data_IF_928533740441
#
_entry.id   IF_928533740441
#
_cell.length_a   1.000
_cell.length_b   1.000
_cell.length_c   1.000
_cell.angle_alpha   90.00
_cell.angle_beta   90.00
_cell.angle_gamma   90.00
#
_symmetry.space_group_name_H-M   'P 1'
#
loop_
_entity.id
_entity.type
_entity.pdbx_description
1 polymer ?
#
# COMPACT_ATOMS: atom_id res chain seq x y z
N UNK A 1 11.24 1.73 12.65
CA UNK A 1 11.88 0.39 13.69
C UNK A 1 11.36 -0.61 13.53
N UNK A 2 9.93 0.14 14.41
CA UNK A 2 8.72 -0.75 15.44
C UNK A 2 7.90 -1.77 14.32
N UNK A 3 7.72 -2.19 13.12
CA UNK A 3 6.53 -2.42 12.20
C UNK A 3 7.31 -3.25 11.80
N UNK A 4 8.37 -4.31 11.74
CA UNK A 4 8.84 -5.19 10.99
C UNK A 4 9.51 -4.89 9.58
N UNK A 5 10.75 -3.82 9.69
CA UNK A 5 10.67 -2.85 8.30
C UNK A 5 12.09 -3.61 8.63
N UNK A 6 13.15 -4.52 9.12
CA UNK A 6 14.32 -5.84 8.75
C UNK A 6 13.44 -6.74 7.96
N UNK A 7 12.43 -7.51 8.14
CA UNK A 7 12.10 -8.28 7.54
C UNK A 7 11.37 -7.78 6.47
N UNK A 8 11.04 -6.77 6.23
CA UNK A 8 10.51 -6.37 4.68
C UNK A 8 11.56 -6.13 3.63
N UNK A 9 12.54 -5.63 4.39
CA UNK A 9 13.87 -5.23 3.18
C UNK A 9 14.32 -6.79 2.94
N UNK A 10 14.72 -8.01 4.04
CA UNK A 10 14.93 -8.93 3.37
C UNK A 10 14.04 -9.58 2.83
N UNK A 11 12.42 -9.54 2.97
CA UNK A 11 11.56 -9.85 2.30
C UNK A 11 11.99 -9.37 0.29
N UNK A 12 11.80 -7.94 0.00
CA UNK A 12 12.30 -7.57 -1.06
C UNK A 12 13.44 -7.77 -1.84
N UNK A 13 14.66 -8.02 -0.91
CA UNK A 13 15.90 -8.20 -1.30
C UNK A 13 15.97 -9.93 -1.80
N UNK A 14 14.89 -11.00 -1.59
CA UNK A 14 14.63 -12.39 -1.86
C UNK A 14 13.96 -11.78 -2.82
N UNK A 15 13.30 -11.19 -3.38
CA UNK A 15 12.31 -10.50 -4.43
C UNK A 15 10.50 -10.75 -4.30
N UNK A 16 10.69 -10.87 -3.02
CA UNK A 16 8.79 -11.08 -2.70
C UNK A 16 8.63 -9.43 -2.77
N UNK A 17 7.46 -9.31 -3.89
CA UNK A 17 6.77 -8.08 -4.02
C UNK A 17 5.56 -7.89 -2.80
N UNK A 18 5.56 -6.42 -2.35
CA UNK A 18 4.48 -6.27 -1.66
C UNK A 18 3.30 -7.02 -1.26
N UNK A 19 2.48 -6.72 -3.02
CA UNK A 19 1.66 -7.57 -3.20
C UNK A 19 1.16 -8.76 -3.31
N UNK A 20 2.27 -9.52 -3.27
CA UNK A 20 2.01 -10.94 -3.40
C UNK A 20 2.69 -11.06 -2.05
N UNK A 21 3.31 -10.99 -1.26
CA UNK A 21 3.86 -11.49 0.29
C UNK A 21 3.25 -12.09 0.63
N UNK A 22 3.65 -13.52 0.91
CA UNK A 22 2.71 -14.78 1.52
C UNK A 22 2.43 -14.21 3.31
N UNK A 23 1.40 -14.75 3.52
CA UNK A 23 0.90 -14.34 4.79
C UNK A 23 1.88 -15.22 5.89
N UNK A 24 2.81 -14.31 6.84
CA UNK A 24 2.89 -15.03 8.15
C UNK A 24 4.88 -15.19 7.37
N UNK A 25 5.08 -14.55 6.23
CA UNK A 25 6.49 -14.72 6.01
C UNK A 25 7.06 -13.38 6.80
N UNK A 26 6.91 -12.24 6.75
CA UNK A 26 7.56 -10.96 7.73
C UNK A 26 7.90 -11.62 8.96
N UNK A 27 6.94 -12.42 9.69
CA UNK A 27 6.72 -13.38 10.94
C UNK A 27 7.90 -13.98 11.16
N UNK A 28 7.68 -14.83 10.02
CA UNK A 28 8.57 -16.22 9.94
C UNK A 28 10.09 -15.61 9.68
N UNK A 29 10.28 -14.56 9.34
CA UNK A 29 11.53 -13.94 8.99
C UNK A 29 12.12 -13.53 10.18
N UNK A 30 11.38 -12.57 10.85
CA UNK A 30 11.50 -12.09 12.04
C UNK A 30 11.27 -13.40 13.71
N UNK A 31 10.94 -14.67 13.34
CA UNK A 31 11.39 -15.73 14.09
C UNK A 31 12.56 -16.58 14.11
N UNK A 32 12.86 -16.13 12.82
CA UNK A 32 14.29 -16.73 12.74
C UNK A 32 15.25 -16.02 12.01
N UNK A 33 15.56 -14.76 12.81
CA UNK A 33 16.64 -13.99 11.85
C UNK A 33 18.20 -14.39 11.55
N UNK A 34 18.43 -15.62 11.96
CA UNK A 34 19.82 -15.84 11.97
C UNK A 34 20.31 -16.12 10.60
N UNK A 35 18.65 -16.95 10.39
CA UNK A 35 19.20 -17.70 9.16
C UNK A 35 19.10 -17.33 7.52
N UNK A 36 20.40 -17.71 6.82
CA UNK A 36 20.47 -16.92 5.68
C UNK A 36 19.62 -17.89 4.68
N UNK A 37 18.62 -16.59 3.83
CA UNK A 37 18.13 -16.93 2.66
C UNK A 37 18.62 -16.73 1.55
N UNK A 38 18.61 -17.46 0.29
CA UNK A 38 19.05 -17.95 -0.95
C UNK A 38 18.53 -17.74 -1.87
N UNK A 39 18.91 -16.10 -2.57
CA UNK A 39 18.25 -15.93 -4.07
C UNK A 39 19.02 -15.77 -5.03
N UNK A 40 18.45 -16.12 -6.46
CA UNK A 40 19.29 -16.69 -7.78
C UNK A 40 19.44 -14.94 -7.94
N UNK A 41 20.57 -14.35 -8.38
CA UNK A 41 20.74 -13.08 -8.94
C UNK A 41 21.31 -13.09 -10.51
N UNK A 42 21.02 -13.36 -11.65
CA UNK A 42 21.56 -13.70 -12.44
C UNK A 42 22.42 -15.47 -12.73
N UNK A 43 23.50 -15.36 -13.03
CA UNK A 43 24.33 -16.85 -12.75
C UNK A 43 24.50 -16.68 -11.50
N UNK A 44 25.27 -16.24 -10.49
CA UNK A 44 25.24 -16.28 -9.52
C UNK A 44 23.90 -16.28 -8.13
N UNK A 45 24.25 -16.60 -6.84
CA UNK A 45 23.46 -16.49 -5.94
C UNK A 45 23.78 -16.06 -4.41
N UNK A 46 22.68 -14.74 -4.37
CA UNK A 46 23.24 -14.03 -3.24
C UNK A 46 22.25 -14.76 -2.05
N UNK A 47 22.97 -14.35 -0.44
CA UNK A 47 22.33 -15.04 0.58
C UNK A 47 21.80 -13.80 1.72
N UNK A 48 21.33 -13.43 2.19
CA UNK A 48 20.56 -12.48 3.31
C UNK A 48 19.92 -13.31 4.26
N UNK A 49 19.91 -12.21 5.40
CA UNK A 49 19.16 -12.36 6.79
C UNK A 49 19.03 -11.29 7.30
N UNK A 50 18.32 -11.37 8.54
CA UNK A 50 17.72 -10.38 8.85
C UNK A 50 18.51 -9.64 10.07
N UNK A 51 19.65 -10.30 10.47
CA UNK A 51 21.03 -9.53 10.86
C UNK A 51 21.68 -8.73 10.02
N UNK A 52 21.66 -8.78 8.70
CA UNK A 52 22.54 -8.06 7.33
C UNK A 52 22.13 -6.86 7.96
N UNK A 53 20.87 -6.33 7.96
CA UNK A 53 19.79 -4.93 8.35
C UNK A 53 19.97 -4.36 9.42
N UNK A 54 21.10 -3.57 9.56
CA UNK A 54 21.84 -2.80 10.18
C UNK A 54 20.70 -1.17 10.20
N UNK A 55 20.69 -0.27 11.54
CA UNK A 55 20.10 0.71 11.65
C UNK A 55 21.24 2.02 12.20
N UNK A 56 21.52 2.69 11.08
CA UNK A 56 22.74 3.86 11.78
C UNK A 56 21.67 4.99 12.33
N UNK A 57 21.42 5.52 13.43
CA UNK A 57 20.74 6.83 13.73
C UNK A 57 21.67 8.30 13.65
N UNK A 58 22.42 8.49 12.17
CA UNK A 58 23.80 9.09 12.48
C UNK A 58 23.18 10.37 11.57
N UNK A 59 23.73 11.27 11.81
CA UNK A 59 23.72 12.55 10.76
C UNK A 59 24.34 12.32 9.39
N UNK A 60 23.55 12.69 8.50
CA UNK A 60 24.20 11.71 7.00
C UNK A 60 23.55 13.09 5.98
N UNK A 61 24.23 12.69 4.94
CA UNK A 61 24.17 13.69 3.74
C UNK A 61 23.15 13.44 2.63
N UNK A 62 22.82 11.94 3.09
CA UNK A 62 22.01 12.09 2.03
C UNK A 62 20.58 12.77 1.44
N UNK A 63 20.00 12.72 0.45
CA UNK A 63 19.35 14.15 -0.27
C UNK A 63 17.13 13.57 0.86
N UNK A 64 17.34 12.48 1.70
CA UNK A 64 15.84 12.16 2.22
C UNK A 64 16.85 11.59 3.72
N UNK A 65 15.71 11.98 4.64
CA UNK A 65 16.20 10.98 6.15
C UNK A 65 15.84 9.87 6.43
N UNK A 66 14.85 9.48 5.46
CA UNK A 66 14.64 7.97 5.23
C UNK A 66 14.92 7.40 4.06
N UNK A 67 16.32 6.96 4.59
CA UNK A 67 17.16 6.11 3.39
C UNK A 67 17.68 4.82 3.73
N UNK A 68 17.44 4.03 2.85
CA UNK A 68 18.00 2.92 2.85
C UNK A 68 19.67 2.25 1.90
N UNK A 69 20.66 1.80 2.43
CA UNK A 69 21.56 1.89 1.34
C UNK A 69 21.78 -0.03 0.89
N UNK A 70 22.02 -0.39 0.31
CA UNK A 70 21.79 -1.94 -0.15
C UNK A 70 22.95 -2.32 -0.69
N UNK A 71 24.09 -2.93 0.00
CA UNK A 71 25.81 -3.50 -0.63
C UNK A 71 25.03 -4.75 -1.13
N UNK A 72 25.89 -4.92 -1.93
CA UNK A 72 26.16 -6.23 -2.45
C UNK A 72 27.74 -6.77 -2.26
N UNK A 73 28.32 -7.56 -1.52
CA UNK A 73 29.42 -8.25 -1.10
C UNK A 73 29.82 -9.13 -1.72
N UNK A 74 31.18 -9.24 -1.91
CA UNK A 74 31.97 -10.49 -2.63
C UNK A 74 32.02 -11.44 -1.11
N UNK A 75 32.94 -12.62 -1.31
CA UNK A 75 33.26 -13.46 -0.09
C UNK A 75 33.95 -13.04 1.02
N UNK A 76 35.05 -11.74 0.52
CA UNK A 76 35.52 -11.18 1.18
C UNK A 76 35.33 -9.71 2.02
N UNK A 77 33.89 -9.61 1.80
CA UNK A 77 33.03 -8.80 2.45
C UNK A 77 33.51 -6.87 1.11
N UNK A 78 33.68 -7.34 0.58
CA UNK A 78 34.23 -6.11 -0.29
C UNK A 78 32.74 -5.64 -1.21
N UNK A 79 32.56 -4.16 -1.00
CA UNK A 79 31.32 -3.85 -1.82
C UNK A 79 31.77 -4.08 -3.20
N UNK A 80 30.62 -4.86 -3.84
CA UNK A 80 30.70 -4.96 -5.34
C UNK A 80 29.70 -4.69 -6.18
N UNK A 81 28.75 -3.56 -5.68
CA UNK A 81 27.64 -2.72 -5.52
C UNK A 81 27.11 -1.95 -4.30
N UNK A 82 26.61 -0.68 -4.83
CA UNK A 82 25.63 -0.11 -3.56
C UNK A 82 24.84 0.59 -4.16
N UNK A 83 23.75 0.50 -3.57
CA UNK A 83 22.10 1.47 -4.14
C UNK A 83 21.83 2.09 -3.01
N UNK A 84 21.04 3.35 -2.89
CA UNK A 84 20.69 4.37 -2.11
C UNK A 84 19.23 4.22 -2.65
N UNK A 85 18.63 3.88 -1.83
CA UNK A 85 17.15 3.89 -1.77
C UNK A 85 16.37 4.99 -1.35
N UNK A 86 15.32 5.84 -0.97
CA UNK A 86 14.86 6.91 -0.76
C UNK A 86 13.47 6.79 -0.38
N UNK A 87 12.95 7.03 1.04
CA UNK A 87 11.26 6.58 1.15
C UNK A 87 11.27 8.44 1.29
N UNK A 88 10.32 9.07 0.36
CA UNK A 88 10.18 10.25 -0.28
C UNK A 88 8.69 11.07 0.21
N UNK A 89 7.76 9.60 1.24
CA UNK A 89 6.82 9.67 1.59
C UNK A 89 5.61 9.42 0.94
N UNK A 90 4.65 9.44 1.49
CA UNK A 90 2.94 8.91 0.90
C UNK A 90 3.17 7.58 0.16
N UNK A 91 4.22 6.51 0.91
CA UNK A 91 4.53 5.39 0.45
C UNK A 91 5.50 5.11 -1.04
N UNK A 92 6.03 6.27 -1.62
CA UNK A 92 7.02 6.46 -2.27
C UNK A 92 8.15 6.10 -2.50
N UNK A 93 8.93 5.48 -2.92
CA UNK A 93 10.12 5.14 -3.17
C UNK A 93 11.03 5.58 -4.19
N UNK A 94 11.97 6.49 -4.05
CA UNK A 94 12.74 6.79 -5.11
C UNK A 94 14.25 6.23 -5.00
N UNK A 95 15.43 6.37 -5.87
CA UNK A 95 16.85 5.66 -5.48
C UNK A 95 17.42 6.68 -6.63
N UNK A 96 18.90 6.51 -5.84
CA UNK A 96 20.04 7.77 -6.34
C UNK A 96 20.16 7.06 -8.20
N UNK A 97 19.65 8.15 -9.02
CA UNK A 97 19.45 7.97 -10.32
C UNK A 97 18.31 7.58 -10.88
N UNK A 98 17.56 7.75 -9.75
CA UNK A 98 15.65 7.86 -10.01
C UNK A 98 15.38 8.71 -10.93
N UNK A 99 14.50 8.24 -12.39
CA UNK A 99 14.61 9.81 -13.08
C UNK A 99 12.42 9.78 -12.79
N UNK A 100 11.76 10.91 -13.01
CA UNK A 100 10.95 10.83 -13.30
C UNK A 100 10.26 9.74 -14.70
N UNK A 101 8.80 9.09 -14.49
CA UNK A 101 8.73 8.60 -15.76
C UNK A 101 8.00 9.67 -16.67
N UNK A 102 8.23 9.84 -17.93
CA UNK A 102 7.70 10.40 -19.39
C UNK A 102 6.00 9.66 -18.99
N UNK A 103 5.31 10.80 -18.30
CA UNK A 103 3.92 10.81 -18.54
C UNK A 103 3.03 11.97 -19.59
N UNK A 104 1.76 11.42 -20.00
CA UNK A 104 1.29 11.82 -20.44
C UNK A 104 0.27 12.87 -20.11
N UNK A 105 -0.25 13.92 -20.39
CA UNK A 105 -0.96 15.16 -20.38
C UNK A 105 -2.78 14.80 -19.80
N UNK A 106 -3.29 15.37 -18.61
CA UNK A 106 -4.62 15.43 -18.89
C UNK A 106 -5.41 16.19 -19.73
N UNK A 107 -6.40 14.85 -19.93
CA UNK A 107 -7.65 15.44 -21.19
C UNK A 107 -8.08 16.95 -20.35
N UNK A 108 -8.59 16.84 -19.05
CA UNK A 108 -9.59 17.34 -18.44
C UNK A 108 -8.87 18.35 -16.97
N UNK A 109 -8.25 19.90 -17.63
CA UNK A 109 -7.64 19.76 -16.29
C UNK A 109 -8.54 20.18 -15.08
N UNK A 110 -8.09 20.35 -14.19
CA UNK A 110 -8.61 21.28 -12.90
C UNK A 110 -7.56 21.08 -11.68
N UNK A 111 -7.92 22.17 -11.07
CA UNK A 111 -7.44 21.93 -9.80
C UNK A 111 -7.93 22.64 -8.87
N UNK A 112 -9.28 22.67 -8.82
CA UNK A 112 -10.00 22.55 -7.40
C UNK A 112 -11.56 22.16 -8.27
N UNK A 113 -12.62 22.23 -6.84
CA UNK A 113 -13.68 21.69 -7.12
C UNK A 113 -14.70 22.45 -7.89
N UNK A 114 -14.47 23.94 -8.18
CA UNK A 114 -15.25 24.80 -8.76
C UNK A 114 -14.88 24.14 -10.82
N UNK A 115 -13.84 24.42 -11.05
CA UNK A 115 -13.09 23.97 -12.25
C UNK A 115 -13.84 22.59 -12.84
N UNK A 116 -13.71 21.70 -11.98
CA UNK A 116 -13.97 20.29 -11.98
C UNK A 116 -15.69 20.20 -12.34
N UNK A 117 -16.55 21.37 -11.16
CA UNK A 117 -17.66 21.17 -11.79
C UNK A 117 -18.17 21.86 -12.90
N UNK A 118 -17.42 22.69 -13.29
CA UNK A 118 -17.71 23.49 -14.75
C UNK A 118 -17.27 22.44 -16.02
N UNK A 119 -16.44 21.28 -15.77
CA UNK A 119 -16.17 20.36 -16.87
C UNK A 119 -17.53 19.28 -16.90
N UNK A 120 -17.58 19.40 -16.01
CA UNK A 120 -18.85 18.44 -15.51
C UNK A 120 -20.21 18.48 -16.33
N UNK A 121 -20.59 19.82 -16.01
CA UNK A 121 -21.37 20.78 -16.57
C UNK A 121 -21.49 20.80 -18.00
N UNK A 122 -20.42 21.37 -18.70
CA UNK A 122 -19.71 21.63 -20.14
C UNK A 122 -19.61 20.21 -20.79
N UNK A 123 -19.25 19.33 -20.24
CA UNK A 123 -19.20 18.24 -20.81
C UNK A 123 -20.17 17.22 -21.36
N UNK A 124 -20.94 17.03 -19.78
CA UNK A 124 -21.78 16.12 -19.51
C UNK A 124 -21.80 15.23 -19.35
N UNK A 125 -20.22 14.91 -18.54
CA UNK A 125 -19.55 13.72 -18.29
C UNK A 125 -20.08 13.49 -16.89
N UNK A 126 -19.97 12.51 -16.10
CA UNK A 126 -19.53 12.15 -14.54
C UNK A 126 -18.03 11.98 -14.16
N UNK A 127 -18.18 12.63 -12.87
CA UNK A 127 -16.44 12.73 -11.99
C UNK A 127 -15.94 11.64 -12.78
N UNK A 128 -16.44 10.71 -12.58
CA UNK A 128 -15.61 9.16 -12.25
C UNK A 128 -14.81 9.22 -14.05
N UNK A 129 -15.76 9.52 -14.97
CA UNK A 129 -15.12 9.33 -16.37
C UNK A 129 -14.76 10.51 -16.59
N UNK A 130 -14.41 11.52 -16.01
CA UNK A 130 -12.97 12.71 -16.05
C UNK A 130 -11.74 12.14 -15.73
N UNK A 131 -12.31 11.60 -14.73
CA UNK A 131 -10.75 10.76 -14.09
C UNK A 131 -10.51 9.10 -14.40
N UNK A 132 -11.25 8.73 -15.32
CA UNK A 132 -10.49 7.92 -16.28
C UNK A 132 -10.09 8.10 -17.48
N UNK A 133 -10.61 9.31 -18.44
CA UNK A 133 -10.30 10.11 -19.28
C UNK A 133 -8.72 10.29 -19.44
N UNK A 134 -8.74 10.88 -17.60
CA UNK A 134 -6.95 11.60 -16.99
C UNK A 134 -6.02 10.57 -17.19
N UNK A 135 -6.92 9.13 -16.39
CA UNK A 135 -5.81 8.21 -16.12
C UNK A 135 -5.48 7.63 -17.42
N UNK A 136 -6.03 7.14 -18.21
CA UNK A 136 -5.85 7.17 -19.54
C UNK A 136 -4.63 7.54 -20.47
N UNK A 137 -4.85 9.30 -20.44
CA UNK A 137 -4.15 10.07 -21.10
C UNK A 137 -2.76 10.34 -20.40
N UNK A 138 -3.38 10.11 -19.27
CA UNK A 138 -1.42 10.19 -18.28
C UNK A 138 -0.72 8.59 -18.51
N UNK A 139 -1.24 7.48 -18.20
CA UNK A 139 -0.48 6.77 -18.25
C UNK A 139 -0.23 5.66 -19.60
N UNK A 140 -0.84 6.17 -20.78
CA UNK A 140 -1.28 5.72 -21.74
C UNK A 140 -1.74 4.00 -21.92
N UNK A 141 -2.47 3.88 -20.68
CA UNK A 141 -3.49 2.47 -20.27
C UNK A 141 -4.69 2.33 -20.94
N UNK A 142 -5.12 1.12 -21.50
CA UNK A 142 -6.58 1.31 -22.15
C UNK A 142 -7.41 1.23 -20.71
N UNK A 143 -8.53 1.19 -20.86
CA UNK A 143 -9.55 1.44 -20.12
C UNK A 143 -9.27 -0.09 -19.26
N UNK A 144 -9.88 -1.35 -19.80
CA UNK A 144 -10.20 -2.26 -19.11
C UNK A 144 -8.68 -2.73 -18.32
N UNK A 145 -7.68 -2.53 -18.63
CA UNK A 145 -6.08 -2.04 -17.81
C UNK A 145 -6.32 -1.67 -16.30
N UNK A 146 -6.95 -0.66 -16.65
CA UNK A 146 -7.03 0.38 -15.10
C UNK A 146 -8.33 -0.11 -14.46
N UNK A 147 -9.03 -0.54 -15.09
CA UNK A 147 -10.57 -1.27 -14.20
C UNK A 147 -9.50 -2.64 -13.81
N UNK A 148 -9.44 -3.11 -14.25
CA UNK A 148 -8.49 -4.28 -13.33
C UNK A 148 -7.98 -4.10 -12.66
N UNK A 149 -6.41 -3.09 -12.62
CA UNK A 149 -5.70 -2.52 -11.32
C UNK A 149 -6.64 -2.29 -10.46
N UNK A 150 -7.70 -1.33 -11.00
CA UNK A 150 -8.55 -0.99 -9.75
C UNK A 150 -9.42 -2.21 -9.15
N UNK A 151 -9.76 -2.87 -9.85
CA UNK A 151 -10.42 -4.53 -9.48
C UNK A 151 -9.21 -4.86 -7.96
N UNK A 152 -8.20 -5.24 -8.07
CA UNK A 152 -6.78 -5.22 -7.55
C UNK A 152 -6.63 -4.94 -6.37
N UNK A 153 -6.85 -3.77 -6.10
CA UNK A 153 -6.73 -2.80 -5.38
C UNK A 153 -8.23 -3.02 -4.26
N UNK A 154 -9.44 -3.01 -4.89
CA UNK A 154 -10.81 -2.98 -4.17
C UNK A 154 -10.65 -4.71 -3.53
N UNK A 155 -9.81 -5.64 -4.16
CA UNK A 155 -9.88 -7.01 -3.75
C UNK A 155 -8.84 -7.34 -2.42
N UNK A 156 -7.70 -6.40 -2.55
CA UNK A 156 -7.27 -6.23 -1.57
C UNK A 156 -7.97 -5.20 -0.46
N UNK A 157 -8.20 -4.72 -0.44
CA UNK A 157 -9.31 -3.74 0.83
C UNK A 157 -10.08 -5.03 1.04
N UNK A 158 -11.22 -5.23 0.46
CA UNK A 158 -11.66 -6.49 0.95
C UNK A 158 -11.13 -7.20 2.02
N UNK A 159 -10.26 -8.34 1.06
CA UNK A 159 -9.17 -9.36 2.12
C UNK A 159 -8.89 -9.19 3.14
N UNK A 160 -7.75 -7.94 2.99
CA UNK A 160 -7.40 -7.43 4.43
C UNK A 160 -8.48 -6.81 5.65
N UNK A 161 -9.91 -6.61 5.44
CA UNK A 161 -11.01 -6.78 6.29
C UNK A 161 -11.15 -7.91 6.86
N UNK A 162 -11.65 -8.99 5.66
CA UNK A 162 -11.64 -10.28 6.21
C UNK A 162 -10.74 -11.03 6.85
N UNK A 163 -8.96 -11.07 6.92
CA UNK A 163 -8.19 -11.54 7.42
C UNK A 163 -8.87 -11.24 8.75
N UNK A 164 -8.43 -9.46 8.92
CA UNK A 164 -9.02 -8.92 9.93
C UNK A 164 -10.03 -9.23 11.33
N UNK A 165 -10.97 -9.18 10.43
CA UNK A 165 -12.25 -10.19 11.03
C UNK A 165 -12.13 -11.45 11.77
N UNK A 166 -11.65 -12.47 10.73
CA UNK A 166 -11.23 -13.93 11.46
C UNK A 166 -9.49 -14.04 12.12
N UNK A 167 -8.77 -12.53 12.56
CA UNK A 167 -7.93 -12.89 13.33
C UNK A 167 -8.45 -12.71 14.75
N UNK A 168 -7.92 -13.48 16.02
CA UNK A 168 -7.99 -13.37 16.73
C UNK A 168 -6.65 -13.13 17.99
N UNK A 169 -6.26 -12.45 18.97
CA UNK A 169 -5.22 -12.46 19.78
C UNK A 169 -4.72 -11.21 20.45
N UNK A 170 -3.47 -11.41 20.76
CA UNK A 170 -2.97 -10.23 20.89
C UNK A 170 -1.96 -9.86 19.79
N UNK A 171 -1.91 -8.28 19.54
CA UNK A 171 -0.86 -7.54 18.43
C UNK A 171 0.38 -7.34 18.54
N UNK A 172 1.64 -8.05 17.63
CA UNK A 172 2.89 -8.39 17.80
C UNK A 172 3.63 -7.33 19.03
N UNK A 173 3.04 -5.76 19.18
CA UNK A 173 3.79 -5.14 19.65
C UNK A 173 3.30 -5.28 21.38
N UNK A 174 2.44 -6.41 21.68
CA UNK A 174 1.86 -7.07 23.08
C UNK A 174 1.37 -5.64 24.22
N UNK A 175 0.71 -4.44 23.07
CA UNK A 175 0.38 -3.68 23.68
C UNK A 175 -1.53 -4.00 23.93
N UNK A 176 -1.98 -4.55 23.03
CA UNK A 176 -3.31 -4.33 22.37
C UNK A 176 -3.86 -5.96 21.99
N UNK A 177 -4.92 -5.78 22.29
CA UNK A 177 -5.76 -7.37 21.91
C UNK A 177 -6.75 -6.79 20.56
N UNK A 178 -6.46 -7.43 19.45
CA UNK A 178 -7.49 -7.75 18.32
C UNK A 178 -8.90 -7.20 18.76
N UNK A 179 -9.47 -6.30 18.25
CA UNK A 179 -11.10 -6.21 18.63
C UNK A 179 -12.15 -6.25 17.53
N UNK A 180 -11.78 -6.43 16.37
CA UNK A 180 -12.12 -6.59 15.11
C UNK A 180 -13.34 -7.80 15.16
N UNK A 181 -12.91 -8.64 15.20
CA UNK A 181 -14.05 -9.83 15.09
C UNK A 181 -15.23 -9.69 16.58
N UNK A 182 -14.31 -8.66 17.46
CA UNK A 182 -15.91 -9.28 19.13
C UNK A 182 -16.63 -8.00 18.40
N UNK A 183 -15.94 -6.59 17.56
CA UNK A 183 -17.27 -5.89 17.37
C UNK A 183 -18.14 -6.07 16.15
N UNK A 184 -17.38 -7.23 15.35
CA UNK A 184 -18.78 -7.88 14.43
C UNK A 184 -19.37 -8.83 15.11
N UNK A 185 -19.56 -9.23 16.39
CA UNK A 185 -20.76 -10.01 16.46
C UNK A 185 -21.33 -9.12 17.46
N UNK A 186 -21.53 -7.83 17.75
CA UNK A 186 -22.43 -6.89 18.73
C UNK A 186 -23.93 -7.15 17.71
N UNK A 187 -24.59 -7.23 18.41
CA UNK A 187 -26.41 -7.23 17.34
C UNK A 187 -26.08 -5.93 17.58
N UNK A 188 -25.78 -4.72 17.61
CA UNK A 188 -26.17 -3.59 17.20
C UNK A 188 -25.79 -2.75 16.06
N UNK A 189 -26.33 -1.90 15.28
CA UNK A 189 -25.84 -0.74 14.08
C UNK A 189 -24.50 -0.82 13.32
N UNK A 190 -24.75 -0.48 11.79
CA UNK A 190 -24.47 -0.31 11.25
C UNK A 190 -22.79 0.55 11.05
N UNK A 191 -22.72 1.96 12.46
CA UNK A 191 -21.53 1.80 12.96
C UNK A 191 -20.53 1.21 13.39
N UNK A 192 -21.21 0.58 14.06
CA UNK A 192 -20.35 -0.41 14.90
C UNK A 192 -19.32 -1.48 13.94
N UNK A 193 -20.55 -1.67 13.16
CA UNK A 193 -20.06 -2.68 11.80
C UNK A 193 -18.87 -2.18 11.01
N UNK A 194 -18.93 -1.13 10.25
CA UNK A 194 -18.17 -0.79 9.86
C UNK A 194 -17.03 0.02 10.49
N UNK A 195 -16.71 0.29 11.94
CA UNK A 195 -15.83 0.78 12.81
C UNK A 195 -15.08 -1.09 12.92
N UNK A 196 -15.67 -2.12 13.06
CA UNK A 196 -15.76 -3.60 13.19
C UNK A 196 -14.34 -3.54 12.26
N UNK A 197 -15.07 -3.26 11.15
CA UNK A 197 -14.26 -3.39 9.25
C UNK A 197 -12.92 -2.42 9.10
N UNK A 198 -13.20 -1.39 9.93
CA UNK A 198 -11.92 -0.59 9.94
C UNK A 198 -10.85 -0.60 11.13
N UNK A 199 -11.08 -1.20 11.99
CA UNK A 199 -10.01 -1.73 12.88
C UNK A 199 -9.65 -3.05 12.40
N UNK A 200 -10.24 -4.17 11.58
CA UNK A 200 -9.82 -5.31 11.00
C UNK A 200 -8.85 -5.02 10.19
N UNK A 201 -8.59 -4.27 9.08
CA UNK A 201 -7.71 -3.48 8.23
C UNK A 201 -6.47 -3.43 9.29
N UNK A 202 -6.73 -2.40 10.21
CA UNK A 202 -5.61 -1.72 11.20
C UNK A 202 -4.69 -2.77 11.51
N UNK A 203 -5.75 -3.62 12.24
CA UNK A 203 -4.71 -4.74 12.83
C UNK A 203 -4.15 -5.54 12.21
N UNK A 204 -4.88 -6.02 10.76
CA UNK A 204 -3.37 -6.49 9.24
C UNK A 204 -2.66 -6.10 9.67
N UNK A 205 -2.54 -4.61 9.52
CA UNK A 205 -1.64 -3.82 9.34
C UNK A 205 -0.54 -4.03 10.46
N UNK A 206 -1.01 -3.48 11.60
CA UNK A 206 -0.36 -4.18 12.86
C UNK A 206 0.30 -5.42 12.61
N UNK A 207 -0.19 -6.76 12.35
CA UNK A 207 0.12 -7.84 12.27
C UNK A 207 1.15 -8.40 11.13
N UNK A 208 1.32 -7.24 10.65
CA UNK A 208 2.36 -7.56 9.38
C UNK A 208 1.78 -8.28 7.73
N UNK A 209 0.26 -8.05 7.93
CA UNK A 209 -0.73 -8.34 6.72
C UNK A 209 -0.42 -7.25 5.84
N UNK A 210 -0.92 -7.65 4.27
CA UNK A 210 -0.78 -6.62 3.20
C UNK A 210 -2.08 -6.26 3.48
N UNK A 211 -2.01 -4.87 3.30
CA UNK A 211 -3.00 -3.63 3.13
C UNK A 211 -3.03 -2.84 1.98
N UNK A 212 -3.82 -2.17 1.61
CA UNK A 212 -3.72 -0.92 0.70
C UNK A 212 -3.50 0.05 0.88
N UNK A 213 -2.57 1.07 1.29
CA UNK A 213 -2.30 2.29 1.73
C UNK A 213 -2.25 3.50 0.34
N UNK A 214 -2.78 4.61 1.43
CA UNK A 214 -3.00 5.69 0.83
C UNK A 214 -3.18 7.00 1.92
N UNK A 215 -2.29 7.59 1.80
CA UNK A 215 -0.78 7.70 1.73
C UNK A 215 -0.13 7.39 2.97
N UNK A 216 -0.71 6.98 3.94
CA UNK A 216 -0.34 6.67 5.41
C UNK A 216 -0.93 5.47 5.47
N UNK A 217 -0.35 4.59 6.22
CA UNK A 217 -1.15 3.48 6.53
C UNK A 217 -2.11 3.45 7.90
N UNK A 218 -2.10 5.08 8.81
CA UNK A 218 -3.12 5.22 9.61
C UNK A 218 -4.44 5.56 9.51
N UNK A 219 -4.67 5.92 8.27
CA UNK A 219 -6.16 5.71 7.27
C UNK A 219 -6.13 4.60 6.89
N UNK A 220 -5.54 3.38 6.65
CA UNK A 220 -5.17 2.29 5.48
C UNK A 220 -6.87 1.91 5.93
N UNK A 221 -7.71 1.99 6.80
CA UNK A 221 -8.91 0.85 7.48
C UNK A 221 -9.75 1.48 7.15
N UNK A 222 -10.02 3.03 6.28
CA UNK A 222 -11.05 3.34 6.06
C UNK A 222 -11.75 3.55 4.93
N UNK A 223 -11.52 3.44 3.79
CA UNK A 223 -11.60 3.27 2.51
C UNK A 223 -11.92 1.52 2.31
N UNK A 224 -10.88 1.01 3.26
CA UNK A 224 -11.35 -0.94 3.01
C UNK A 224 -12.99 -0.86 3.67
N UNK A 225 -13.18 -0.48 4.93
CA UNK A 225 -14.41 -0.34 5.94
C UNK A 225 -15.57 0.17 4.57
N UNK A 226 -15.35 0.95 4.30
CA UNK A 226 -16.74 1.82 3.20
C UNK A 226 -16.60 0.74 2.84
N UNK A 227 -15.89 0.24 1.47
CA UNK A 227 -15.99 -0.74 0.43
C UNK A 227 -16.37 -1.79 0.98
N UNK A 228 -16.28 -2.22 1.77
CA UNK A 228 -16.52 -4.02 2.51
C UNK A 228 -18.17 -3.57 2.44
N UNK A 229 -18.33 -2.69 3.49
CA UNK A 229 -20.12 -2.29 3.94
C UNK A 229 -21.11 -1.87 2.74
N UNK A 230 -20.26 -1.23 1.96
CA UNK A 230 -20.86 -1.04 0.22
C UNK A 230 -21.80 -2.00 -0.23
N UNK A 231 -20.31 -3.37 0.27
CA UNK A 231 -20.37 -4.46 -1.23
C UNK A 231 -21.57 -5.48 0.10
N UNK A 232 -21.01 -6.01 1.27
CA UNK A 232 -21.61 -6.74 2.03
C UNK A 232 -22.59 -6.27 2.73
N UNK A 233 -23.00 -5.21 3.04
CA UNK A 233 -23.87 -4.81 4.10
C UNK A 233 -25.44 -3.98 2.88
N UNK A 234 -24.79 -3.24 1.88
CA UNK A 234 -25.95 -2.36 1.40
C UNK A 234 -25.90 -3.71 -0.53
N UNK A 235 -25.25 -4.23 -0.64
CA UNK A 235 -25.31 -4.94 -2.00
C UNK A 235 -24.63 -4.39 -2.92
N UNK A 236 -24.36 -2.99 -2.89
CA UNK A 236 -23.71 -2.31 -4.05
C UNK A 236 -22.90 -2.91 -5.02
N UNK A 237 -23.46 -3.01 -6.32
CA UNK A 237 -22.71 -4.24 -7.18
C UNK A 237 -21.05 -3.33 -7.34
N UNK A 238 -20.14 -4.29 -8.23
CA UNK A 238 -18.94 -3.69 -8.35
C UNK A 238 -18.89 -2.77 -9.36
N UNK A 239 -19.70 -2.41 -10.26
CA UNK A 239 -19.55 -1.51 -11.13
C UNK A 239 -19.68 0.23 -10.72
N UNK A 240 -20.40 0.28 -9.94
CA UNK A 240 -21.09 1.42 -8.54
C UNK A 240 -19.97 1.80 -7.50
N UNK A 241 -19.24 0.22 -7.18
CA UNK A 241 -18.51 1.03 -5.92
C UNK A 241 -17.16 1.46 -6.75
N UNK A 242 -16.92 0.66 -8.28
CA UNK A 242 -15.67 1.40 -8.70
C UNK A 242 -15.87 2.89 -9.19
N UNK A 243 -16.96 3.15 -9.54
CA UNK A 243 -17.20 4.66 -10.23
C UNK A 243 -17.13 5.70 -9.30
N UNK A 244 -17.61 4.99 -7.49
CA UNK A 244 -17.65 5.78 -6.75
C UNK A 244 -16.27 6.11 -5.88
N UNK A 245 -15.62 4.89 -6.46
CA UNK A 245 -14.09 4.91 -5.94
C UNK A 245 -13.47 6.18 -7.00
N UNK A 246 -13.07 6.01 -8.31
CA UNK A 246 -12.72 6.79 -9.14
C UNK A 246 -13.31 8.31 -8.91
N UNK A 247 -14.52 8.85 -8.19
CA UNK A 247 -15.02 9.87 -7.95
C UNK A 247 -14.28 10.44 -7.13
N UNK A 248 -13.89 9.30 -5.95
CA UNK A 248 -13.90 9.82 -4.47
C UNK A 248 -11.98 10.55 -4.81
N UNK A 249 -11.56 9.74 -5.76
CA UNK A 249 -9.97 9.85 -6.20
C UNK A 249 -9.95 11.46 -6.75
N UNK A 250 -10.84 12.10 -7.06
CA UNK A 250 -10.96 13.16 -7.69
C UNK A 250 -11.05 14.17 -6.42
N UNK A 251 -11.66 14.33 -5.24
CA UNK A 251 -11.44 14.54 -3.93
C UNK A 251 -10.21 14.51 -3.23
N UNK A 252 -9.36 13.65 -3.63
CA UNK A 252 -8.14 13.10 -2.86
C UNK A 252 -7.14 13.86 -4.00
N UNK A 253 -7.12 14.05 -5.00
CA UNK A 253 -5.76 14.69 -6.21
C UNK A 253 -6.72 16.36 -5.74
N UNK A 254 -7.30 16.75 -5.48
CA UNK A 254 -7.43 18.20 -4.81
C UNK A 254 -6.94 18.02 -4.05
N UNK A 255 -7.45 17.49 -3.03
CA UNK A 255 -6.72 17.87 -1.36
C UNK A 255 -5.16 17.43 -1.19
N UNK A 256 -4.63 16.89 -2.81
CA UNK A 256 -3.39 16.78 -2.40
C UNK A 256 -2.14 18.01 -2.92
N UNK A 257 -3.43 18.56 -4.09
CA UNK A 257 -2.58 19.56 -4.94
C UNK A 257 -2.60 21.11 -4.14
N UNK A 258 -3.53 21.21 -2.68
CA UNK A 258 -3.85 22.03 -2.57
C UNK A 258 -3.15 22.03 -0.57
#
# INVERSE_FOLDING_TARGET
TGHGTDAAVVAGLLGTAPESCPAGLLQELMDDPHTRRKRSLGDGQVSVCVDDVSHDAIIHDFPYSNTLVADLLDAEDKVLHSQEYYSVGGGFIQWKGWEPPSLGEPVHRYSNMTELRAIVKEKGLNIYEIILDNEMAITGASRPSIIYSLNQIIDHMESSVRRGLDSEGQLPARMLWQQASRMQSSPDQFLTRINAYAFATAEENASGGVIVTAPTCGSAGVMPALVYALRHEMFIGDRAIREAFLASAAVGFIAKHN
#
